data_IF_758704439938
#
_entry.id   IF_758704439938
#
_cell.length_a   1.000
_cell.length_b   1.000
_cell.length_c   1.000
_cell.angle_alpha   90.00
_cell.angle_beta   90.00
_cell.angle_gamma   90.00
#
_symmetry.space_group_name_H-M   'P 1'
#
loop_
_entity.id
_entity.type
_entity.pdbx_description
1 polymer ?
#
# COMPACT_ATOMS: atom_id res chain seq x y z
N UNK A 1 16.01 25.23 29.32
CA UNK A 1 15.71 24.10 28.72
C UNK A 1 14.70 23.99 27.04
N UNK A 2 15.58 24.29 26.06
CA UNK A 2 14.69 24.80 25.04
C UNK A 2 14.18 23.06 24.72
N UNK A 3 12.69 22.71 24.75
CA UNK A 3 12.18 21.93 23.69
C UNK A 3 12.32 22.26 22.34
N UNK A 4 13.52 21.67 21.95
CA UNK A 4 13.33 21.12 20.13
C UNK A 4 12.61 20.70 19.71
N UNK A 5 11.49 21.06 18.88
CA UNK A 5 10.40 20.23 18.29
C UNK A 5 10.43 18.90 17.61
N UNK A 6 10.64 17.69 17.51
CA UNK A 6 11.33 16.67 17.17
C UNK A 6 10.73 16.63 15.37
N UNK A 7 11.17 18.11 14.55
CA UNK A 7 10.76 17.94 13.40
C UNK A 7 11.58 16.27 12.67
N UNK A 8 10.70 15.59 12.88
CA UNK A 8 11.67 14.66 11.40
C UNK A 8 11.42 15.19 9.98
N UNK A 9 11.71 15.70 9.37
CA UNK A 9 10.91 16.42 8.12
C UNK A 9 10.44 15.30 7.21
N UNK A 10 11.19 14.37 7.56
CA UNK A 10 9.99 13.30 6.78
C UNK A 10 8.63 12.98 6.79
N UNK A 11 8.38 13.16 8.12
CA UNK A 11 6.88 13.17 8.19
C UNK A 11 6.10 14.22 8.23
N UNK A 12 6.73 15.37 7.73
CA UNK A 12 5.57 16.74 7.20
C UNK A 12 5.65 16.41 5.83
N UNK A 13 6.42 16.02 4.98
CA UNK A 13 6.25 15.57 3.57
C UNK A 13 5.37 14.38 3.68
N UNK A 14 5.85 13.45 4.46
CA UNK A 14 4.70 12.54 4.26
C UNK A 14 3.09 12.04 4.38
N UNK A 15 2.78 12.52 5.29
CA UNK A 15 1.51 12.95 5.86
C UNK A 15 0.24 13.20 4.96
N UNK A 16 1.01 14.65 4.36
CA UNK A 16 0.15 15.77 3.09
C UNK A 16 0.23 14.42 1.79
N UNK A 17 1.38 13.70 1.63
CA UNK A 17 1.21 12.78 0.24
C UNK A 17 0.74 11.36 0.49
N UNK A 18 0.19 11.11 1.83
CA UNK A 18 -0.51 9.90 2.08
C UNK A 18 -2.34 10.52 2.36
N UNK A 19 -2.24 11.67 2.86
CA UNK A 19 -3.75 11.99 2.33
C UNK A 19 -3.74 12.53 0.89
N UNK A 20 -3.53 12.76 0.10
CA UNK A 20 -3.34 13.09 -1.11
C UNK A 20 -3.68 11.91 -2.08
N UNK A 21 -2.74 11.03 -1.79
CA UNK A 21 -3.01 9.65 -2.22
C UNK A 21 -4.76 8.40 -2.10
N UNK A 22 -4.27 8.57 -1.06
CA UNK A 22 -5.89 8.24 -0.26
C UNK A 22 -7.09 8.97 -0.34
N UNK A 23 -7.31 10.62 -1.23
CA UNK A 23 -8.30 11.32 -1.55
C UNK A 23 -8.63 10.68 -2.99
N UNK A 24 -7.27 10.19 -3.56
CA UNK A 24 -7.26 10.00 -5.26
C UNK A 24 -7.59 8.25 -5.21
N UNK A 25 -8.41 7.50 -4.25
CA UNK A 25 -8.62 6.66 -4.05
C UNK A 25 -7.49 5.45 -3.79
N UNK A 26 -6.54 5.72 -3.55
CA UNK A 26 -5.59 4.73 -2.98
C UNK A 26 -5.81 3.72 -2.13
N UNK A 27 -5.54 2.62 -2.16
CA UNK A 27 -5.76 1.88 -0.32
C UNK A 27 -4.27 2.24 0.22
N UNK A 28 -4.36 2.54 2.00
CA UNK A 28 -2.96 2.81 2.59
C UNK A 28 -3.05 0.61 2.90
N UNK A 29 -1.43 0.74 2.77
CA UNK A 29 -1.78 -0.22 3.57
C UNK A 29 0.04 -0.49 4.74
N UNK A 30 -0.28 -0.85 5.90
CA UNK A 30 0.68 -0.28 6.75
C UNK A 30 2.16 -1.24 6.37
N UNK A 31 2.99 -0.94 6.75
CA UNK A 31 4.33 -2.01 6.35
C UNK A 31 3.97 -3.77 6.81
N UNK A 32 2.82 -3.62 8.15
CA UNK A 32 2.93 -4.96 8.33
C UNK A 32 1.73 -5.81 6.92
N UNK A 33 1.29 -5.41 7.04
CA UNK A 33 0.05 -5.47 5.69
C UNK A 33 0.49 -5.71 4.60
N UNK A 34 1.86 -4.78 4.07
CA UNK A 34 2.37 -4.68 2.39
C UNK A 34 3.29 -5.83 2.87
N UNK A 35 4.08 -6.55 3.98
CA UNK A 35 5.19 -7.50 3.84
C UNK A 35 4.25 -8.93 3.98
N UNK A 36 3.04 -9.02 4.38
CA UNK A 36 2.02 -9.96 4.16
C UNK A 36 1.56 -10.29 3.22
N UNK A 37 0.99 -9.35 2.27
CA UNK A 37 0.66 -9.23 1.08
C UNK A 37 1.45 -9.59 0.02
N UNK A 38 2.95 -9.35 0.48
CA UNK A 38 4.14 -9.80 -0.21
C UNK A 38 4.95 -11.45 -0.14
N UNK A 39 3.69 -12.11 0.50
CA UNK A 39 4.09 -13.49 0.89
C UNK A 39 4.95 -13.18 2.59
N UNK A 40 5.32 -12.41 3.33
CA UNK A 40 6.62 -12.31 4.12
C UNK A 40 7.96 -12.58 3.67
N UNK A 41 7.84 -11.96 2.22
CA UNK A 41 9.24 -12.22 1.75
C UNK A 41 9.95 -10.21 1.37
N UNK A 42 10.66 -9.85 2.40
CA UNK A 42 11.01 -8.24 1.97
C UNK A 42 11.75 -8.21 0.58
N UNK A 43 12.32 -8.94 0.29
CA UNK A 43 12.84 -9.04 -1.55
C UNK A 43 11.48 -8.95 -2.28
N UNK A 44 10.78 -9.66 -2.23
CA UNK A 44 9.28 -9.69 -2.86
C UNK A 44 8.92 -7.94 -2.81
N UNK A 45 8.82 -7.59 -4.53
CA UNK A 45 8.29 -6.20 -4.70
C UNK A 45 6.80 -6.25 -5.26
N UNK A 46 6.33 -7.80 -5.50
CA UNK A 46 4.71 -7.64 -5.59
C UNK A 46 3.77 -7.97 -4.52
N UNK A 47 2.97 -7.09 -4.71
CA UNK A 47 1.45 -8.11 -3.60
C UNK A 47 0.93 -9.10 -4.14
N UNK A 48 1.45 -10.26 -3.68
CA UNK A 48 1.01 -11.06 -5.03
C UNK A 48 -0.73 -11.46 -4.13
N UNK A 49 -1.22 -11.40 -2.70
CA UNK A 49 -2.50 -11.84 -2.64
C UNK A 49 -3.34 -10.56 -3.18
N UNK A 50 -3.04 -9.63 -2.97
CA UNK A 50 -3.78 -8.01 -4.14
C UNK A 50 -4.04 -8.53 -5.80
N UNK A 51 -2.62 -8.97 -5.97
CA UNK A 51 -2.84 -9.00 -7.29
C UNK A 51 -3.78 -10.42 -8.19
N UNK A 52 -3.53 -11.11 -7.24
CA UNK A 52 -3.96 -12.77 -7.75
C UNK A 52 -5.75 -12.79 -6.96
N UNK A 53 -6.16 -11.68 -6.02
CA UNK A 53 -7.46 -11.45 -5.62
C UNK A 53 -8.14 -10.30 -7.08
N UNK A 54 -7.02 -9.16 -7.91
CA UNK A 54 -7.84 -8.76 -9.06
C UNK A 54 -7.88 -9.27 -10.28
N UNK A 55 -7.20 -10.19 -10.29
CA UNK A 55 -6.66 -10.94 -11.58
C UNK A 55 -7.80 -11.88 -11.49
N UNK A 56 -8.41 -12.69 -10.37
CA UNK A 56 -9.39 -13.66 -10.12
C UNK A 56 -11.25 -12.71 -10.89
N UNK A 57 -10.83 -11.35 -10.18
CA UNK A 57 -12.29 -10.52 -10.06
C UNK A 57 -12.22 -10.06 -11.77
N UNK A 58 -10.98 -9.29 -12.25
CA UNK A 58 -11.24 -9.09 -13.39
C UNK A 58 -11.20 -9.76 -14.82
N UNK A 59 -10.59 -11.01 -14.67
CA UNK A 59 -10.52 -12.18 -16.01
C UNK A 59 -11.23 -12.96 -15.53
N UNK A 60 -12.42 -12.53 -15.50
CA UNK A 60 -13.68 -13.71 -15.38
C UNK A 60 -14.54 -13.74 -16.74
N UNK A 61 -13.96 -14.92 -17.54
CA UNK A 61 -13.80 -15.58 -18.65
C UNK A 61 -15.50 -16.43 -18.54
N UNK A 62 -16.53 -15.67 -19.41
CA UNK A 62 -17.50 -16.51 -19.58
C UNK A 62 -17.15 -17.32 -20.97
N UNK A 63 -17.03 -18.86 -20.97
CA UNK A 63 -17.58 -19.47 -21.99
C UNK A 63 -18.61 -19.95 -22.24
N UNK A 64 -19.14 -19.41 -23.92
CA UNK A 64 -19.85 -19.37 -24.40
C UNK A 64 -20.38 -21.02 -24.74
N UNK A 65 -21.31 -21.79 -24.77
CA UNK A 65 -20.95 -23.04 -25.04
C UNK A 65 -21.91 -23.44 -26.83
#
# INVERSE_FOLDING_TARGET
>A
MMNVPSFREELVSQIPALQLLKALGYTYLTPTEALAARGGKLSNVILDSVLATFLRTQNSIHQQG
#
